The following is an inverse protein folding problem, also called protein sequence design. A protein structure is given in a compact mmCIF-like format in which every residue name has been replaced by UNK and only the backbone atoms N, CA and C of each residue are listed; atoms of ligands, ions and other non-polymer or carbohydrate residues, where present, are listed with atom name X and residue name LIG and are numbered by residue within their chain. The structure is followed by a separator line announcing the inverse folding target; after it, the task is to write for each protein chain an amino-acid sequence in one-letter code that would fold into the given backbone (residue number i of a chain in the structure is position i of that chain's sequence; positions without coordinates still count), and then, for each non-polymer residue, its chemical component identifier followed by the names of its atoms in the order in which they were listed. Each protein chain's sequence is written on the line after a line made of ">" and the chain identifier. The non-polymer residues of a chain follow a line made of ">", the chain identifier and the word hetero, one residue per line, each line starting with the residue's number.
data_IF_130003848984
#
_entry.id   IF_130003848984
#
_cell.length_a   1.000
_cell.length_b   1.000
_cell.length_c   1.000
_cell.angle_alpha   90.00
_cell.angle_beta   90.00
_cell.angle_gamma   90.00
#
_symmetry.space_group_name_H-M   'P 1'
#
loop_
_entity.id
_entity.type
_entity.pdbx_description
1 polymer ?
#
# COMPACT_ATOMS: atom_id res chain seq x y z
N UNK A 1 32.62 -19.34 36.28
CA UNK A 1 32.68 -20.70 35.31
C UNK A 1 31.64 -21.27 35.28
N UNK A 2 31.67 -22.44 34.10
CA UNK A 2 30.61 -22.85 33.21
C UNK A 2 29.83 -21.95 32.47
N UNK A 3 30.66 -22.07 31.12
CA UNK A 3 30.00 -23.06 29.77
C UNK A 3 28.91 -21.95 28.72
N UNK A 4 29.30 -21.12 28.24
CA UNK A 4 29.27 -21.32 26.66
C UNK A 4 28.26 -21.66 26.36
N UNK A 5 26.80 -20.95 26.57
CA UNK A 5 25.63 -20.94 26.01
C UNK A 5 25.62 -20.44 24.34
N UNK A 6 26.25 -20.57 23.81
CA UNK A 6 26.65 -20.06 21.85
C UNK A 6 24.97 -20.32 21.17
N UNK A 7 23.91 -19.96 22.17
CA UNK A 7 22.80 -19.81 21.59
C UNK A 7 22.47 -19.00 20.21
N UNK A 8 23.16 -19.70 19.08
CA UNK A 8 22.32 -19.16 17.38
C UNK A 8 21.37 -19.15 17.69
N UNK A 9 20.64 -17.47 18.05
CA UNK A 9 20.04 -17.03 17.63
C UNK A 9 20.01 -16.30 15.70
N UNK A 10 19.41 -17.51 15.22
CA UNK A 10 19.20 -17.00 13.66
C UNK A 10 17.78 -15.92 13.40
N UNK A 11 18.71 -14.96 13.73
CA UNK A 11 17.56 -13.76 13.26
C UNK A 11 17.39 -13.80 11.86
N UNK A 12 16.32 -14.18 11.53
CA UNK A 12 15.44 -14.27 10.38
C UNK A 12 15.13 -12.96 10.12
N UNK A 13 16.29 -11.77 9.17
CA UNK A 13 15.26 -10.57 8.64
C UNK A 13 14.67 -10.81 7.83
N UNK A 14 13.38 -9.96 7.82
CA UNK A 14 12.56 -10.32 7.68
C UNK A 14 12.04 -8.84 6.93
N UNK A 15 13.34 -8.99 5.52
CA UNK A 15 13.89 -7.75 4.86
C UNK A 15 11.57 -7.49 4.46
N UNK A 16 11.31 -6.63 5.11
CA UNK A 16 9.78 -5.68 4.48
C UNK A 16 10.85 -5.39 2.94
N UNK A 17 9.83 -5.37 2.14
CA UNK A 17 9.99 -5.35 0.51
C UNK A 17 9.56 -4.07 0.66
N UNK A 18 9.60 -3.31 0.51
CA UNK A 18 9.30 -1.64 0.24
C UNK A 18 8.76 -2.13 -1.05
N UNK A 19 7.21 -2.49 -1.72
CA UNK A 19 7.08 -2.43 -3.25
C UNK A 19 6.87 -1.12 -3.50
N UNK A 20 8.00 -1.28 -4.89
CA UNK A 20 8.03 -0.57 -5.89
C UNK A 20 7.22 -0.21 -6.23
N UNK A 21 6.00 0.86 -6.18
CA UNK A 21 5.28 0.94 -7.14
C UNK A 21 5.56 1.17 -8.59
N UNK A 22 5.13 0.97 -9.46
CA UNK A 22 4.95 1.68 -10.78
C UNK A 22 4.79 3.17 -10.39
N UNK A 23 4.93 3.84 -12.41
CA UNK A 23 4.47 5.25 -11.95
C UNK A 23 2.46 4.66 -11.98
N UNK A 24 1.51 6.15 -11.47
CA UNK A 24 0.39 6.01 -11.42
C UNK A 24 -0.26 5.63 -13.22
N UNK A 25 -1.03 4.49 -13.21
CA UNK A 25 -1.39 4.17 -14.34
C UNK A 25 -2.53 4.80 -14.92
N UNK A 26 -2.85 4.79 -16.07
CA UNK A 26 -4.23 5.57 -16.47
C UNK A 26 -5.44 4.86 -15.94
N UNK A 27 -5.65 3.92 -15.42
CA UNK A 27 -6.89 3.04 -14.95
C UNK A 27 -6.81 3.59 -13.23
N UNK A 28 -5.62 3.65 -12.78
CA UNK A 28 -5.72 4.49 -11.32
C UNK A 28 -6.20 5.77 -11.38
N UNK A 29 -5.87 6.99 -12.43
CA UNK A 29 -6.06 8.09 -12.54
C UNK A 29 -7.01 8.41 -13.14
N UNK A 30 -8.12 7.28 -13.68
CA UNK A 30 -9.68 7.75 -13.93
C UNK A 30 -10.06 6.79 -12.53
N UNK A 31 -10.25 5.39 -11.94
CA UNK A 31 -10.80 4.88 -11.14
C UNK A 31 -10.45 5.75 -9.43
N UNK A 32 -9.15 6.16 -9.08
CA UNK A 32 -9.43 6.85 -8.08
C UNK A 32 -9.03 8.11 -8.23
N UNK A 33 -9.51 9.13 -8.92
CA UNK A 33 -9.58 9.99 -9.29
C UNK A 33 -10.59 10.66 -8.03
N UNK A 34 -11.72 10.54 -7.63
CA UNK A 34 -12.08 10.87 -6.60
C UNK A 34 -11.92 10.83 -5.15
N UNK A 35 -10.75 9.68 -5.24
CA UNK A 35 -10.07 9.55 -3.94
C UNK A 35 -8.63 10.85 -3.75
N UNK A 36 -8.48 10.62 -4.75
CA UNK A 36 -7.07 11.79 -5.08
C UNK A 36 -7.44 13.02 -4.74
N UNK A 37 -8.63 13.70 -5.37
CA UNK A 37 -9.34 14.59 -5.01
C UNK A 37 -9.95 15.03 -3.62
N UNK A 38 -10.29 13.95 -3.20
CA UNK A 38 -11.04 14.28 -1.68
C UNK A 38 -9.43 14.45 -0.54
N UNK A 39 -8.84 13.15 -0.79
CA UNK A 39 -7.93 13.30 0.06
C UNK A 39 -6.58 13.47 0.53
N UNK A 40 -6.08 13.91 -1.42
CA UNK A 40 -4.49 13.79 -1.40
C UNK A 40 -4.77 14.99 -2.74
N UNK A 41 -5.17 16.37 -2.55
CA UNK A 41 -5.51 17.09 -3.64
C UNK A 41 -4.40 18.03 -3.24
N UNK A 42 -3.89 18.12 -2.63
CA UNK A 42 -2.19 18.84 -2.39
C UNK A 42 -0.63 18.15 -3.39
N UNK A 43 -0.79 16.73 -3.57
CA UNK A 43 -0.21 16.19 -4.20
C UNK A 43 -0.09 16.19 -5.76
N UNK A 44 0.64 15.90 -6.31
CA UNK A 44 0.26 15.76 -7.86
C UNK A 44 0.62 14.22 -8.43
N UNK A 45 -0.23 14.12 -9.58
CA UNK A 45 -0.84 11.92 -9.48
C UNK A 45 0.77 11.70 -9.44
N UNK A 46 1.37 12.26 -9.82
CA UNK A 46 3.18 11.69 -10.50
C UNK A 46 3.87 11.56 -9.26
N UNK A 47 3.63 12.62 -7.99
CA UNK A 47 4.77 13.02 -6.73
C UNK A 47 4.77 11.40 -5.80
N UNK A 48 6.06 11.37 -5.61
CA UNK A 48 5.39 10.38 -4.64
C UNK A 48 4.93 10.30 -2.95
N UNK A 49 5.04 11.91 -2.73
CA UNK A 49 3.61 12.26 -2.28
C UNK A 49 2.60 11.88 -2.07
N UNK A 50 1.89 11.73 -3.16
CA UNK A 50 0.49 10.91 -3.46
C UNK A 50 0.30 9.53 -2.96
N UNK A 51 1.11 9.07 -3.49
CA UNK A 51 1.52 7.44 -2.57
C UNK A 51 1.52 7.35 -1.37
N UNK A 52 2.04 8.04 -0.73
CA UNK A 52 2.34 8.15 0.66
C UNK A 52 0.94 8.59 1.42
N UNK A 53 0.43 9.64 1.02
CA UNK A 53 -0.77 10.21 1.17
C UNK A 53 -1.93 9.05 1.01
N UNK A 54 -2.40 8.19 -0.19
CA UNK A 54 -3.17 7.54 -0.33
C UNK A 54 -2.94 6.23 1.01
N UNK A 55 -1.37 5.53 0.95
CA UNK A 55 -1.38 4.85 1.69
C UNK A 55 -1.65 5.49 3.39
N UNK A 56 -1.97 6.45 3.97
CA UNK A 56 -2.70 6.86 5.30
C UNK A 56 -3.97 6.79 5.17
N UNK A 57 -4.44 7.18 4.16
CA UNK A 57 -6.12 6.89 3.98
C UNK A 57 -6.45 5.49 3.37
N UNK A 58 -5.71 4.73 3.22
CA UNK A 58 -5.86 3.14 2.77
C UNK A 58 -7.53 2.64 3.11
N UNK A 59 -7.81 3.08 4.57
CA UNK A 59 -9.40 2.71 4.78
C UNK A 59 -10.33 3.48 4.22
N UNK A 60 -9.97 4.29 3.44
CA UNK A 60 -11.19 5.30 2.96
C UNK A 60 -11.14 5.70 1.78
N UNK A 61 -10.98 4.80 1.11
CA UNK A 61 -10.82 4.84 -0.35
C UNK A 61 -11.93 4.03 -0.77
N UNK A 62 -12.32 4.27 -2.15
CA UNK A 62 -13.69 3.87 -2.72
C UNK A 62 -12.83 2.38 -3.17
N UNK A 63 -13.86 1.22 -3.22
CA UNK A 63 -14.03 0.29 -3.30
C UNK A 63 -13.20 -0.15 -5.08
N UNK A 64 -13.46 1.10 -5.81
CA UNK A 64 -13.44 1.11 -7.39
C UNK A 64 -11.90 1.45 -7.68
N UNK A 65 -11.07 2.34 -6.28
CA UNK A 65 -9.85 2.50 -6.58
C UNK A 65 -9.21 1.11 -5.94
N UNK A 66 -9.65 0.95 -4.70
CA UNK A 66 -8.76 -0.58 -4.28
C UNK A 66 -8.64 -1.77 -5.89
N UNK A 67 -9.78 -1.95 -6.65
CA UNK A 67 -9.72 -2.61 -7.50
C UNK A 67 -8.25 -2.48 -8.29
N UNK A 68 -8.78 -1.12 -8.67
CA UNK A 68 -7.77 -0.66 -9.52
C UNK A 68 -6.19 -1.01 -8.93
N UNK A 69 -6.42 -0.41 -8.02
CA UNK A 69 -4.49 -0.79 -7.17
C UNK A 69 -4.36 -2.61 -7.02
N UNK A 70 -5.34 -3.13 -6.90
CA UNK A 70 -5.46 -4.75 -6.70
C UNK A 70 -4.80 -5.17 -8.73
N UNK A 71 -5.57 -4.62 -9.78
CA UNK A 71 -5.40 -4.98 -10.73
C UNK A 71 -4.16 -4.29 -11.33
N UNK A 72 -3.34 -3.08 -10.76
CA UNK A 72 -2.63 -3.14 -11.16
C UNK A 72 -0.93 -3.66 -10.39
N UNK A 73 -1.55 -4.60 -9.17
CA UNK A 73 -0.31 -5.40 -8.74
C UNK A 73 0.18 -4.51 -7.58
N UNK A 74 -0.52 -3.60 -7.30
CA UNK A 74 0.03 -2.49 -6.15
C UNK A 74 0.10 -3.10 -4.76
N UNK A 75 -0.98 -3.82 -5.04
CA UNK A 75 -1.98 -5.01 -3.66
C UNK A 75 -2.18 -5.90 -3.64
N UNK A 76 -2.46 -7.24 -3.08
CA UNK A 76 -2.36 -8.14 -2.95
C UNK A 76 -4.17 -8.31 -3.28
N UNK A 77 -5.21 -8.98 -3.65
CA UNK A 77 -6.37 -9.11 -3.58
C UNK A 77 -7.03 -9.25 -2.07
N UNK A 78 -6.19 -10.14 -1.51
CA UNK A 78 -6.23 -10.34 -0.31
C UNK A 78 -6.12 -9.11 0.62
N UNK A 79 -5.22 -7.83 0.76
CA UNK A 79 -5.76 -6.71 0.94
C UNK A 79 -6.24 -6.07 0.37
N UNK A 80 -6.67 -5.70 -0.65
CA UNK A 80 -7.85 -5.43 -1.01
C UNK A 80 -9.21 -5.35 -0.62
N UNK A 81 -9.93 -7.10 -0.08
CA UNK A 81 -10.96 -7.33 0.33
C UNK A 81 -10.64 -6.90 1.72
N UNK A 82 -9.89 -6.60 2.05
CA UNK A 82 -9.95 -6.13 4.12
C UNK A 82 -9.82 -4.47 3.67
N UNK A 83 -9.55 -3.76 2.87
CA UNK A 83 -9.86 -2.49 2.72
C UNK A 83 -11.57 -2.56 2.25
N UNK A 84 -12.05 -3.37 1.71
CA UNK A 84 -13.41 -3.30 1.36
C UNK A 84 -14.28 -3.20 2.24
N UNK A 85 -13.86 -4.41 3.10
CA UNK A 85 -14.74 -4.66 4.82
C UNK A 85 -14.45 -4.04 5.89
N UNK A 86 -13.42 -2.97 5.77
CA UNK A 86 -13.01 -1.78 6.62
C UNK A 86 -13.97 -0.48 6.52
N UNK A 87 -14.01 0.24 4.71
CA UNK A 87 -14.89 0.93 4.65
C UNK A 87 -16.52 0.82 5.30
N UNK A 88 -16.84 -0.36 4.89
CA UNK A 88 -18.17 -0.54 5.70
C UNK A 88 -18.27 -0.56 7.64
#
# INVERSE_FOLDING_TARGET
>A
MYTKAVALFLTVLFCATAAAAGPVTPRQKRDCKTDYDRFCSAHSLESPGLRTCMRKVRFQLTDRCVDALVADGEISPAMGQKLKSKTQ
#
